data_IF_479885225620
#
_entry.id   IF_479885225620
#
_cell.length_a   1.000
_cell.length_b   1.000
_cell.length_c   1.000
_cell.angle_alpha   90.00
_cell.angle_beta   90.00
_cell.angle_gamma   90.00
#
_symmetry.space_group_name_H-M   'P 1'
#
loop_
_entity.id
_entity.type
_entity.pdbx_description
1 polymer ?
#
# COMPACT_ATOMS: atom_id res chain seq x y z
N UNK A 1 -7.80 -16.70 22.80
CA UNK A 1 -7.35 -15.40 23.39
C UNK A 1 -7.38 -14.19 23.00
N UNK A 2 -7.24 -13.33 24.19
CA UNK A 2 -7.55 -11.98 24.23
C UNK A 2 -8.87 -11.05 23.31
N UNK A 3 -10.41 -11.89 23.22
CA UNK A 3 -11.44 -11.91 22.84
C UNK A 3 -11.40 -12.21 21.50
N UNK A 4 -10.44 -12.63 20.96
CA UNK A 4 -10.76 -13.24 19.69
C UNK A 4 -9.53 -12.51 18.82
N UNK A 5 -8.41 -11.58 19.25
CA UNK A 5 -7.68 -10.79 18.68
C UNK A 5 -6.44 -11.95 18.43
N UNK A 6 -6.16 -13.36 19.28
CA UNK A 6 -5.48 -14.07 18.43
C UNK A 6 -5.93 -15.29 17.68
N UNK A 7 -5.77 -15.04 16.57
CA UNK A 7 -6.62 -16.45 15.63
C UNK A 7 -5.74 -16.78 14.50
N UNK A 8 -5.36 -17.89 13.77
CA UNK A 8 -5.17 -18.19 13.10
C UNK A 8 -3.60 -18.41 12.52
N UNK A 9 -2.82 -17.94 13.70
CA UNK A 9 -1.08 -17.78 13.89
C UNK A 9 -0.44 -19.03 14.36
N UNK A 10 -1.34 -19.93 14.13
CA UNK A 10 -0.93 -21.86 15.54
C UNK A 10 -0.02 -21.72 14.03
N UNK A 11 1.14 -22.58 14.79
CA UNK A 11 2.11 -23.20 13.86
C UNK A 11 1.87 -24.49 13.12
N UNK A 12 0.83 -25.22 13.56
CA UNK A 12 0.43 -26.33 12.20
C UNK A 12 -0.15 -25.81 11.41
N UNK A 13 -0.81 -24.44 11.63
CA UNK A 13 -1.35 -23.86 10.23
C UNK A 13 -1.03 -23.38 9.21
N UNK A 14 0.51 -23.00 9.66
CA UNK A 14 1.49 -22.31 8.65
C UNK A 14 2.46 -23.19 7.92
N UNK A 15 2.60 -24.53 8.96
CA UNK A 15 3.11 -25.48 8.58
C UNK A 15 2.70 -26.33 7.62
N UNK A 16 1.00 -26.55 7.99
CA UNK A 16 -0.16 -26.59 6.61
C UNK A 16 0.31 -26.31 5.45
N UNK A 17 0.54 -25.08 5.24
CA UNK A 17 0.26 -24.13 4.33
C UNK A 17 1.73 -23.92 3.58
N UNK A 18 2.62 -24.11 4.71
CA UNK A 18 4.02 -23.90 3.85
C UNK A 18 4.72 -25.32 3.47
N UNK A 19 3.90 -26.25 3.53
CA UNK A 19 4.92 -27.49 3.76
C UNK A 19 4.97 -28.07 1.53
N UNK A 20 6.11 -28.27 1.28
CA UNK A 20 6.96 -28.32 0.32
C UNK A 20 6.90 -29.75 -0.95
N UNK A 21 5.10 -30.47 -0.22
CA UNK A 21 4.83 -31.67 -0.92
C UNK A 21 5.56 -32.68 -0.65
N UNK A 22 6.46 -33.43 -1.34
CA UNK A 22 6.68 -34.89 -0.75
C UNK A 22 7.75 -34.73 -0.16
N UNK A 23 8.64 -33.69 -0.13
CA UNK A 23 9.75 -32.85 0.98
C UNK A 23 9.44 -33.08 2.20
N UNK A 24 8.45 -32.30 2.65
CA UNK A 24 8.14 -32.24 4.05
C UNK A 24 6.84 -33.66 4.67
N UNK A 25 6.53 -34.18 3.61
CA UNK A 25 5.41 -35.08 4.29
C UNK A 25 5.69 -36.16 5.27
N UNK A 26 6.86 -37.01 5.42
CA UNK A 26 7.03 -37.84 6.52
C UNK A 26 7.39 -36.64 7.99
N UNK A 27 7.70 -35.08 8.02
CA UNK A 27 8.01 -34.40 9.06
C UNK A 27 6.18 -33.79 9.12
N UNK A 28 5.38 -33.69 8.59
CA UNK A 28 4.07 -33.23 8.64
C UNK A 28 3.16 -34.80 9.31
N UNK A 29 3.51 -36.16 8.90
CA UNK A 29 3.05 -36.87 9.66
C UNK A 29 3.50 -37.50 10.96
N UNK A 30 5.17 -37.27 11.26
CA UNK A 30 5.29 -37.23 12.72
C UNK A 30 4.52 -35.93 13.59
N UNK A 31 4.06 -35.13 12.72
CA UNK A 31 3.51 -33.55 13.53
C UNK A 31 2.21 -33.90 13.57
N UNK A 32 1.35 -34.86 12.84
CA UNK A 32 -0.11 -34.89 13.17
C UNK A 32 -0.45 -33.70 12.05
N UNK A 33 0.30 -33.05 11.17
CA UNK A 33 -0.03 -31.99 10.68
C UNK A 33 -0.57 -32.53 9.08
N UNK A 34 -1.80 -31.69 8.88
CA UNK A 34 -2.45 -31.89 6.94
C UNK A 34 -1.77 -30.78 6.22
N UNK A 35 -1.12 -31.37 4.78
CA UNK A 35 -1.19 -30.24 4.02
C UNK A 35 -2.50 -29.63 3.77
N UNK A 36 -2.09 -28.07 3.48
CA UNK A 36 -3.09 -27.23 3.27
C UNK A 36 -2.81 -27.07 1.66
N UNK A 37 -4.10 -27.32 1.01
CA UNK A 37 -3.52 -27.09 -0.86
C UNK A 37 -4.40 -25.79 -0.87
N UNK A 38 -5.14 -24.69 -0.46
CA UNK A 38 -6.04 -24.14 -0.67
C UNK A 38 -5.97 -23.08 0.47
N UNK A 39 -5.77 -21.93 0.22
CA UNK A 39 -5.62 -20.43 0.87
C UNK A 39 -6.27 -19.76 0.95
N UNK A 40 -7.82 -19.19 1.07
CA UNK A 40 -8.40 -18.23 0.54
C UNK A 40 -9.32 -17.19 1.66
N UNK A 41 -8.52 -16.31 1.65
CA UNK A 41 -8.59 -14.82 2.63
C UNK A 41 -8.99 -13.78 2.01
N UNK A 42 -10.39 -13.38 2.82
CA UNK A 42 -10.19 -12.04 2.33
C UNK A 42 -9.95 -11.38 3.65
N UNK A 43 -9.39 -9.50 3.98
CA UNK A 43 -8.68 -9.21 4.78
C UNK A 43 -9.55 -8.41 5.22
N UNK A 44 -9.49 -8.06 6.49
CA UNK A 44 -10.57 -6.45 7.04
C UNK A 44 -10.77 -5.58 6.89
N UNK A 45 -12.34 -4.93 6.29
CA UNK A 45 -11.96 -3.43 5.82
C UNK A 45 -11.58 -2.63 6.65
N UNK A 46 -9.88 -2.39 6.49
CA UNK A 46 -9.87 -1.18 7.03
C UNK A 46 -9.83 -0.06 6.75
N UNK A 47 -9.82 0.64 5.48
CA UNK A 47 -9.91 1.65 4.75
C UNK A 47 -11.75 1.46 4.65
N UNK A 48 -12.55 1.01 4.65
CA UNK A 48 -13.90 1.27 4.60
C UNK A 48 -14.43 1.73 6.35
N UNK A 49 -13.57 1.09 7.16
CA UNK A 49 -13.46 1.89 8.52
C UNK A 49 -12.94 2.54 9.10
N UNK A 50 -12.00 2.96 8.08
CA UNK A 50 -11.56 4.50 8.36
C UNK A 50 -12.21 5.71 7.89
N UNK A 51 -12.90 5.13 6.46
CA UNK A 51 -14.14 6.25 5.96
C UNK A 51 -15.45 6.43 6.60
N UNK A 52 -15.72 5.90 7.81
CA UNK A 52 -16.61 5.71 8.26
C UNK A 52 -16.54 6.87 9.60
N UNK A 53 -15.74 7.15 9.32
CA UNK A 53 -15.07 8.59 10.64
C UNK A 53 -15.25 7.54 12.30
N UNK A 54 -15.07 6.53 12.70
CA UNK A 54 -15.87 5.72 13.82
C UNK A 54 -14.34 6.15 14.61
N UNK A 55 -14.44 5.29 15.72
CA UNK A 55 -13.32 5.70 16.96
C UNK A 55 -11.97 4.91 17.05
N UNK A 56 -11.08 5.31 16.98
CA UNK A 56 -9.63 4.99 17.19
C UNK A 56 -9.58 3.63 16.82
N UNK A 57 -9.84 3.28 18.30
CA UNK A 57 -9.72 1.70 18.26
C UNK A 57 -10.46 0.92 17.96
N UNK A 58 -11.84 1.49 17.24
CA UNK A 58 -12.47 0.43 16.40
C UNK A 58 -11.44 0.12 14.56
N UNK A 59 -10.90 1.44 14.34
CA UNK A 59 -9.95 1.44 13.27
C UNK A 59 -8.94 0.31 13.81
N UNK A 60 -8.17 0.39 14.59
CA UNK A 60 -7.07 -0.53 15.05
C UNK A 60 -7.71 -1.87 15.12
N UNK A 61 -8.88 -2.19 15.31
CA UNK A 61 -9.24 -3.15 15.71
C UNK A 61 -9.49 -4.04 14.15
N UNK A 62 -9.40 -3.14 13.03
CA UNK A 62 -9.60 -3.76 11.31
C UNK A 62 -8.17 -4.07 11.12
N UNK A 63 -7.27 -3.90 11.79
CA UNK A 63 -5.81 -4.60 11.42
C UNK A 63 -5.42 -5.58 11.58
N UNK A 64 -5.42 -6.51 10.81
CA UNK A 64 -5.62 -7.63 10.60
C UNK A 64 -4.33 -8.33 10.23
N UNK A 65 -3.94 -8.94 11.28
CA UNK A 65 -2.44 -9.80 11.39
C UNK A 65 -2.71 -11.06 10.36
N UNK A 66 -3.66 -12.02 11.09
CA UNK A 66 -3.74 -13.25 10.97
C UNK A 66 -4.08 -13.24 9.23
N UNK A 67 -4.37 -12.85 8.92
CA UNK A 67 -5.03 -12.72 7.08
C UNK A 67 -4.00 -12.43 6.34
N UNK A 68 -3.00 -11.66 6.31
CA UNK A 68 -1.65 -10.80 6.09
C UNK A 68 -0.66 -11.58 6.08
N UNK A 69 -0.46 -12.44 7.41
CA UNK A 69 0.20 -13.77 7.45
C UNK A 69 -0.08 -15.54 6.48
N UNK A 70 -1.42 -15.34 6.72
CA UNK A 70 -1.39 -16.69 5.67
C UNK A 70 -1.32 -16.52 4.35
N UNK A 71 -2.03 -15.67 4.13
CA UNK A 71 -1.76 -15.05 2.61
C UNK A 71 -0.58 -15.32 1.71
N UNK A 72 0.58 -14.44 2.50
CA UNK A 72 1.96 -14.41 2.18
C UNK A 72 2.58 -15.67 2.62
N UNK A 73 2.56 -16.58 3.63
CA UNK A 73 3.02 -17.73 3.52
C UNK A 73 2.80 -18.65 2.43
N UNK A 74 1.31 -18.65 1.87
CA UNK A 74 0.42 -19.07 0.84
C UNK A 74 1.12 -18.61 -0.29
N UNK A 75 1.04 -17.50 -0.52
CA UNK A 75 1.93 -17.16 -2.12
C UNK A 75 3.37 -17.35 -1.81
N UNK A 76 3.82 -17.43 -0.78
CA UNK A 76 5.42 -18.22 -0.81
C UNK A 76 5.67 -19.19 -1.80
N UNK A 77 4.99 -20.09 -0.80
CA UNK A 77 4.48 -21.56 -1.18
C UNK A 77 3.73 -21.62 -2.50
N UNK A 78 3.24 -20.84 -3.82
CA UNK A 78 2.63 -20.71 -4.64
C UNK A 78 2.89 -22.23 -5.30
N UNK A 79 4.05 -22.71 -5.36
CA UNK A 79 4.46 -24.10 -6.40
C UNK A 79 2.87 -25.15 -5.30
N UNK A 80 2.95 -25.17 -4.10
CA UNK A 80 1.98 -26.46 -3.84
C UNK A 80 1.31 -26.00 -2.97
N UNK A 81 0.48 -24.17 -2.64
CA UNK A 81 -0.39 -24.14 -2.05
C UNK A 81 -1.27 -23.03 -2.62
N UNK A 82 -2.83 -23.15 -3.64
CA UNK A 82 -2.95 -22.17 -3.83
C UNK A 82 -3.96 -20.82 -3.55
N UNK A 83 -3.67 -19.31 -3.35
CA UNK A 83 -3.97 -18.52 -3.06
C UNK A 83 -5.07 -17.88 -3.33
N UNK A 84 -5.71 -17.34 -2.78
CA UNK A 84 -7.14 -16.53 -3.30
C UNK A 84 -7.50 -15.51 -2.11
N UNK A 85 -7.39 -14.34 -2.55
CA UNK A 85 -7.54 -12.89 -1.76
C UNK A 85 -8.43 -12.30 -2.36
N UNK A 86 -8.97 -12.62 -3.44
CA UNK A 86 -10.19 -11.53 -4.25
C UNK A 86 -10.91 -12.33 -4.69
N UNK A 87 -12.85 -12.18 -4.35
CA UNK A 87 -13.78 -12.73 -4.72
C UNK A 87 -14.04 -13.35 -5.60
N UNK A 88 -13.56 -12.68 -6.89
CA UNK A 88 -13.61 -12.27 -8.49
C UNK A 88 -12.32 -13.50 -8.41
N UNK A 89 -11.84 -13.89 -7.83
CA UNK A 89 -10.91 -15.19 -8.34
C UNK A 89 -11.84 -16.70 -8.43
N UNK A 90 -12.62 -16.71 -7.44
CA UNK A 90 -13.15 -17.59 -6.75
C UNK A 90 -13.49 -18.74 -8.15
N UNK A 91 -14.20 -18.63 -9.05
CA UNK A 91 -14.00 -18.74 -10.28
C UNK A 91 -13.24 -19.28 -11.25
N UNK A 92 -11.51 -18.78 -10.93
CA UNK A 92 -10.52 -19.12 -11.76
C UNK A 92 -9.86 -20.32 -11.11
N UNK A 93 -10.16 -20.57 -10.03
CA UNK A 93 -9.84 -21.93 -9.03
C UNK A 93 -10.37 -23.10 -9.61
N UNK A 94 -8.89 -23.91 -9.50
CA UNK A 94 -9.11 -25.49 -10.23
C UNK A 94 -8.01 -25.54 -9.15
N UNK A 95 -8.31 -26.71 -7.89
CA UNK A 95 -7.63 -26.95 -7.30
C UNK A 95 -6.87 -28.05 -7.88
N UNK A 96 -7.40 -29.26 -8.31
CA UNK A 96 -6.92 -30.18 -9.24
C UNK A 96 -6.25 -30.26 -10.62
N UNK A 97 -6.33 -29.21 -10.76
CA UNK A 97 -6.02 -28.67 -12.57
C UNK A 97 -4.95 -27.30 -12.30
N UNK A 98 -4.59 -26.64 -11.44
CA UNK A 98 -4.21 -25.02 -11.77
C UNK A 98 -2.80 -25.20 -12.01
N UNK A 99 -2.27 -24.31 -13.25
CA UNK A 99 -0.89 -24.49 -13.54
C UNK A 99 -0.21 -23.46 -12.52
N UNK A 100 1.24 -24.19 -12.46
CA UNK A 100 2.34 -23.30 -11.52
C UNK A 100 1.83 -21.62 -11.61
N UNK A 101 1.66 -21.62 -13.84
CA UNK A 101 1.75 -20.19 -13.86
C UNK A 101 0.86 -19.76 -13.31
N UNK A 102 -0.38 -20.10 -13.00
CA UNK A 102 -1.50 -19.23 -13.03
C UNK A 102 -1.62 -19.20 -11.32
N UNK A 103 -1.33 -19.98 -10.58
CA UNK A 103 -0.67 -20.31 -9.15
C UNK A 103 0.50 -18.94 -8.71
N UNK A 104 1.12 -18.60 -9.55
CA UNK A 104 2.36 -17.73 -9.34
C UNK A 104 1.31 -16.19 -9.73
N UNK A 105 0.27 -16.13 -10.77
CA UNK A 105 -0.10 -14.85 -10.81
C UNK A 105 -1.30 -14.32 -9.47
N UNK A 106 -2.00 -15.39 -8.85
CA UNK A 106 -2.31 -15.27 -7.52
C UNK A 106 -1.97 -15.03 -7.04
N UNK A 107 -0.84 -15.52 -6.51
CA UNK A 107 0.32 -15.26 -5.45
C UNK A 107 1.24 -13.62 -5.48
N UNK A 108 1.37 -13.14 -6.93
CA UNK A 108 1.27 -11.78 -7.07
C UNK A 108 0.42 -10.80 -6.92
N UNK A 109 -0.94 -11.36 -7.16
CA UNK A 109 -1.99 -10.56 -6.56
C UNK A 109 -2.59 -10.30 -4.68
N UNK A 110 -1.57 -11.40 -4.10
CA UNK A 110 -1.91 -11.56 -3.24
C UNK A 110 -1.01 -10.80 -2.29
N UNK A 111 0.40 -10.73 -3.08
CA UNK A 111 1.55 -9.60 -2.72
C UNK A 111 1.11 -8.18 -2.61
N UNK A 112 0.59 -7.95 -3.85
CA UNK A 112 -0.13 -6.62 -4.44
C UNK A 112 -1.41 -6.24 -3.55
N UNK A 113 -2.29 -6.70 -2.84
CA UNK A 113 -3.19 -6.52 -2.43
C UNK A 113 -2.51 -6.32 -1.07
N UNK A 114 -1.82 -7.19 0.06
CA UNK A 114 -0.85 -7.05 1.39
C UNK A 114 -0.42 -5.26 0.98
N UNK A 115 0.98 -5.44 0.03
CA UNK A 115 1.17 -3.77 0.24
C UNK A 115 -0.07 -2.87 0.00
N UNK A 116 -1.08 -3.13 -0.94
CA UNK A 116 -1.79 -1.60 -0.32
C UNK A 116 -2.40 -1.63 0.75
N UNK A 117 -2.80 -2.99 1.15
CA UNK A 117 -3.53 -3.00 2.59
C UNK A 117 -2.55 -2.47 3.85
N UNK A 118 -0.80 -2.68 3.68
CA UNK A 118 -0.27 -2.03 4.41
C UNK A 118 -0.14 -0.73 4.46
N UNK A 119 -0.03 -0.24 2.70
CA UNK A 119 0.19 1.20 2.46
C UNK A 119 -1.16 1.67 2.85
N UNK A 120 -2.12 1.67 3.16
CA UNK A 120 -3.68 2.18 3.84
C UNK A 120 -3.08 2.72 5.39
N UNK A 121 -2.75 1.15 5.90
CA UNK A 121 -2.56 1.72 7.25
C UNK A 121 -1.56 2.53 7.47
N UNK A 122 -0.30 2.48 7.18
CA UNK A 122 0.49 3.37 7.17
C UNK A 122 0.22 4.62 7.02
N UNK A 123 -0.49 4.73 5.81
CA UNK A 123 -0.59 6.10 5.41
C UNK A 123 -1.79 7.12 6.96
N UNK A 124 -2.64 6.06 6.75
CA UNK A 124 -3.32 6.22 8.48
C UNK A 124 -2.97 6.72 9.58
N UNK A 125 -1.56 5.79 9.76
CA UNK A 125 -0.70 5.88 10.82
C UNK A 125 0.11 7.73 10.77
N UNK A 126 0.40 7.69 9.73
CA UNK A 126 1.15 8.89 9.07
C UNK A 126 0.58 9.76 9.15
N UNK A 127 -1.10 10.42 8.88
CA UNK A 127 -2.63 11.52 8.92
C UNK A 127 -2.45 11.48 10.07
N UNK A 128 -1.60 10.83 11.04
CA UNK A 128 -2.19 11.07 12.20
C UNK A 128 -1.02 11.99 13.16
N UNK A 129 0.16 11.67 12.17
CA UNK A 129 1.29 12.59 12.39
C UNK A 129 1.87 13.92 11.35
N UNK A 130 1.74 13.84 9.94
CA UNK A 130 1.60 14.41 8.94
C UNK A 130 0.27 15.10 8.92
N UNK A 131 -0.06 16.46 9.14
CA UNK A 131 -1.24 17.44 8.81
C UNK A 131 -0.33 17.86 7.26
N UNK A 132 -1.00 17.73 6.18
CA UNK A 132 -0.16 17.68 5.01
C UNK A 132 -1.10 18.69 5.28
N UNK A 133 -0.47 20.38 4.98
CA UNK A 133 -1.02 21.72 4.95
C UNK A 133 -1.52 21.85 3.61
N UNK A 134 -2.83 21.86 3.45
CA UNK A 134 -3.69 22.07 2.44
C UNK A 134 -3.31 23.75 1.69
N UNK A 135 -2.70 24.06 1.00
CA UNK A 135 -2.65 25.39 0.16
C UNK A 135 -3.79 25.24 -1.21
N UNK A 136 -4.69 26.40 -0.80
CA UNK A 136 -5.68 26.58 -2.02
C UNK A 136 -5.08 27.33 -2.79
N UNK A 137 -5.20 27.13 -4.24
CA UNK A 137 -4.38 27.52 -5.55
C UNK A 137 -5.18 28.67 -6.05
N UNK A 138 -4.75 29.77 -6.84
CA UNK A 138 -5.60 30.49 -7.30
C UNK A 138 -6.48 30.22 -8.91
N UNK A 139 -6.34 28.83 -9.22
CA UNK A 139 -6.52 28.47 -10.15
C UNK A 139 -5.57 27.03 -10.34
N UNK A 140 -6.05 26.20 -11.38
CA UNK A 140 -5.52 24.76 -11.57
C UNK A 140 -4.55 25.23 -12.58
N UNK A 141 -4.58 23.71 -13.88
CA UNK A 141 -3.75 23.99 -15.30
C UNK A 141 -4.57 24.85 -15.92
N UNK A 142 -5.48 24.86 -15.69
CA UNK A 142 -6.72 26.05 -16.80
C UNK A 142 -7.22 27.10 -15.63
N UNK A 143 -7.46 28.45 -16.35
CA UNK A 143 -8.23 29.29 -15.35
C UNK A 143 -9.39 29.33 -14.80
N UNK A 144 -10.40 28.31 -15.36
CA UNK A 144 -11.50 27.56 -14.75
C UNK A 144 -12.10 26.54 -13.68
N UNK A 145 -10.34 25.94 -13.50
CA UNK A 145 -10.51 25.09 -12.77
C UNK A 145 -10.18 24.70 -11.49
N UNK A 146 -10.70 24.83 -10.38
CA UNK A 146 -9.69 24.86 -8.70
C UNK A 146 -9.26 23.97 -8.85
N UNK A 147 -8.26 23.98 -7.92
CA UNK A 147 -6.98 23.43 -7.56
C UNK A 147 -6.58 23.37 -5.82
N UNK A 148 -5.76 22.61 -5.42
CA UNK A 148 -5.50 22.56 -4.22
C UNK A 148 -3.67 22.20 -3.97
N UNK A 149 -2.81 22.10 -3.32
CA UNK A 149 -1.78 21.64 -2.85
C UNK A 149 -1.24 21.28 -1.71
N UNK A 150 -1.00 20.09 -1.66
CA UNK A 150 -0.93 19.46 -0.46
C UNK A 150 0.81 19.33 -0.23
N UNK A 151 0.89 20.06 0.55
CA UNK A 151 2.46 19.98 1.35
C UNK A 151 2.70 19.51 2.24
N UNK A 152 4.16 19.05 2.19
CA UNK A 152 4.62 17.95 3.75
C UNK A 152 5.42 19.34 4.18
N UNK A 153 5.45 18.96 5.78
CA UNK A 153 6.06 19.99 6.55
C UNK A 153 7.35 19.74 5.85
N UNK A 154 8.42 19.03 5.15
CA UNK A 154 9.37 18.60 4.90
C UNK A 154 9.98 19.68 3.26
N UNK A 155 8.62 20.40 2.60
CA UNK A 155 8.89 20.87 1.73
C UNK A 155 9.54 22.13 1.89
N UNK A 156 10.56 21.78 0.29
CA UNK A 156 11.97 23.04 0.81
C UNK A 156 11.61 23.85 0.43
N UNK A 157 10.19 24.43 -0.03
CA UNK A 157 9.92 26.19 -0.67
C UNK A 157 8.81 26.12 0.44
N UNK A 158 8.88 27.02 0.97
CA UNK A 158 7.47 28.14 1.74
C UNK A 158 6.79 28.48 1.03
N UNK A 159 5.57 27.93 0.27
CA UNK A 159 4.40 28.18 -0.87
C UNK A 159 3.06 28.78 0.26
N UNK A 160 3.33 28.49 1.45
CA UNK A 160 1.85 29.61 2.41
C UNK A 160 2.11 30.58 2.47
N UNK A 161 3.97 31.34 2.95
CA UNK A 161 4.04 33.00 2.76
C UNK A 161 4.68 33.46 1.28
N UNK A 162 3.41 33.71 1.04
CA UNK A 162 3.77 35.01 -0.06
C UNK A 162 3.57 35.96 -0.08
N UNK A 163 5.31 36.66 0.29
CA UNK A 163 5.80 38.07 0.24
C UNK A 163 5.13 38.96 -0.30
N UNK A 164 4.74 39.09 -1.26
CA UNK A 164 4.03 39.98 -2.19
C UNK A 164 3.29 38.84 -3.54
N UNK A 165 2.58 39.90 -4.40
CA UNK A 165 2.01 39.22 -5.61
C UNK A 165 0.60 38.60 -5.36
N UNK A 166 -0.18 38.22 -6.30
CA UNK A 166 -0.75 37.23 -6.67
C UNK A 166 -0.69 36.15 -5.78
N UNK A 167 -1.87 35.50 -5.18
CA UNK A 167 -1.82 34.32 -4.94
C UNK A 167 -1.39 32.89 -6.16
N UNK A 168 -0.93 31.93 -5.55
CA UNK A 168 0.37 31.12 -6.38
C UNK A 168 -0.87 30.39 -7.30
N UNK A 169 -0.79 30.07 -8.34
CA UNK A 169 -1.50 28.91 -9.39
C UNK A 169 -0.71 27.72 -9.31
N UNK A 170 -1.49 26.93 -10.06
CA UNK A 170 -0.98 25.22 -10.39
C UNK A 170 0.48 25.67 -11.20
N UNK A 171 0.43 26.40 -12.24
CA UNK A 171 1.31 26.45 -13.39
C UNK A 171 2.81 27.23 -12.16
N UNK A 172 2.53 28.02 -11.52
CA UNK A 172 3.55 28.60 -10.85
C UNK A 172 4.07 27.61 -9.24
N UNK A 173 3.35 26.57 -9.30
CA UNK A 173 3.91 25.57 -8.12
C UNK A 173 4.81 24.57 -9.15
N UNK A 174 4.35 23.95 -10.38
CA UNK A 174 5.01 23.04 -11.40
C UNK A 174 6.14 24.03 -11.56
N UNK A 175 6.30 24.99 -11.74
CA UNK A 175 7.78 25.91 -12.52
C UNK A 175 8.28 25.89 -11.07
N UNK A 176 8.41 26.23 -9.52
CA UNK A 176 9.09 26.11 -8.75
C UNK A 176 9.52 25.02 -8.86
N UNK A 177 8.84 24.16 -8.63
CA UNK A 177 9.16 22.41 -7.94
C UNK A 177 10.36 22.21 -9.37
N UNK A 178 9.99 22.60 -10.82
CA UNK A 178 11.19 22.24 -11.81
C UNK A 178 12.53 23.15 -11.51
N UNK A 179 12.28 24.22 -11.05
CA UNK A 179 13.45 25.01 -10.80
C UNK A 179 14.28 23.92 -9.66
N UNK A 180 13.66 24.21 -8.46
CA UNK A 180 14.19 22.91 -7.61
C UNK A 180 14.96 22.15 -7.84
N UNK A 181 14.23 21.18 -8.53
CA UNK A 181 14.75 20.22 -9.17
C UNK A 181 16.18 20.26 -9.47
N UNK A 182 16.13 21.17 -10.71
CA UNK A 182 16.82 21.49 -11.76
C UNK A 182 18.08 22.12 -10.61
N UNK A 183 18.25 23.17 -9.43
CA UNK A 183 18.95 23.63 -9.08
C UNK A 183 19.95 22.66 -7.84
N UNK A 184 19.08 21.14 -7.94
CA UNK A 184 19.55 20.02 -6.93
C UNK A 184 20.58 19.06 -7.49
N UNK A 185 20.64 19.25 -8.54
CA UNK A 185 21.49 18.45 -9.67
C UNK A 185 23.33 18.99 -9.37
N UNK A 186 23.19 20.19 -9.05
CA UNK A 186 24.36 20.88 -8.65
C UNK A 186 24.95 20.80 -7.82
N UNK A 187 26.51 20.70 -7.25
CA UNK A 187 27.00 21.14 -5.83
C UNK A 187 27.28 22.12 -5.88
N UNK A 188 27.48 23.26 -6.72
CA UNK A 188 27.90 24.51 -6.43
C UNK A 188 26.85 25.36 -6.26
N UNK A 189 26.67 26.96 -5.92
CA UNK A 189 25.60 27.32 -5.83
C UNK A 189 25.38 28.23 -7.10
N UNK A 190 24.21 27.55 -8.00
CA UNK A 190 23.22 27.40 -8.79
C UNK A 190 22.28 28.53 -8.73
N UNK A 191 22.15 29.27 -9.82
CA UNK A 191 20.34 29.62 -10.34
C UNK A 191 20.16 29.03 -11.42
N UNK A 192 18.61 29.00 -11.39
CA UNK A 192 18.33 28.49 -12.33
C UNK A 192 16.79 28.80 -12.95
N UNK A 193 16.64 29.89 -14.04
CA UNK A 193 15.48 30.34 -14.77
C UNK A 193 14.15 29.05 -15.49
N UNK A 194 13.22 29.00 -15.03
CA UNK A 194 12.02 28.27 -15.43
C UNK A 194 11.17 28.86 -16.22
N UNK A 195 10.86 28.59 -17.05
CA UNK A 195 9.27 28.68 -18.28
C UNK A 195 8.65 27.84 -18.59
N UNK A 196 7.60 27.60 -17.69
CA UNK A 196 6.77 26.21 -19.09
C UNK A 196 7.62 24.88 -18.18
N UNK A 197 8.31 24.81 -17.16
CA UNK A 197 9.06 23.74 -16.37
C UNK A 197 10.53 23.42 -17.31
N UNK A 198 10.57 24.11 -18.11
CA UNK A 198 12.17 24.24 -19.08
C UNK A 198 12.74 25.28 -18.52
N UNK A 199 13.68 24.54 -18.06
CA UNK A 199 14.71 25.70 -17.84
C UNK A 199 15.65 26.43 -19.39
N UNK A 200 15.50 27.63 -18.73
CA UNK A 200 15.89 28.77 -19.75
C UNK A 200 16.96 29.66 -19.68
N UNK A 201 17.53 29.54 -18.78
CA UNK A 201 18.84 30.44 -18.04
C UNK A 201 18.96 29.50 -16.62
#
# INVERSE_FOLDING_TARGET
MFDGRVKTLHPKIHAGILARGKQDHEELKKLGIKKIDLVVVNLYPFSEEVAKDTSEQNIIEKIDIGGPAMLRASAKNFKHTITVCNPTDYSKVKVNCMSIKDSKKLAYEVFKTTQNYDLSISDWFGNTQNQLNEIKLRYGENPHQKASFLVDKDCPIDFQNVLQGKQISYNNVVDAISAWACCNEFSEPTVVIVKHTNPCG
#
